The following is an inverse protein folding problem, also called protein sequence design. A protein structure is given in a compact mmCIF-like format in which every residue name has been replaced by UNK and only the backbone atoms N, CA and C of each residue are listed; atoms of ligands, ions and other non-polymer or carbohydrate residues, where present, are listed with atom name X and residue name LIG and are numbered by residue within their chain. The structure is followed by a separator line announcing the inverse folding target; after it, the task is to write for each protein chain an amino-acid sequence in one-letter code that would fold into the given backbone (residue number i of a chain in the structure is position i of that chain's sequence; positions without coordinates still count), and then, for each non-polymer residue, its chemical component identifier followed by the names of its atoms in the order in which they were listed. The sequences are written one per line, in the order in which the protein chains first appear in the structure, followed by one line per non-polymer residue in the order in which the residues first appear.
data_IF_950625040544
#
_entry.id   IF_950625040544
#
_cell.length_a   1.000
_cell.length_b   1.000
_cell.length_c   1.000
_cell.angle_alpha   90.00
_cell.angle_beta   90.00
_cell.angle_gamma   90.00
#
_symmetry.space_group_name_H-M   'P 1'
#
loop_
_entity.id
_entity.type
_entity.pdbx_description
1 polymer ?
#
# COMPACT_ATOMS: atom_id res chain seq x y z
N UNK A 1 -22.03 33.97 -33.68
CA UNK A 1 -20.77 34.02 -33.78
C UNK A 1 -19.93 34.75 -32.60
N UNK A 2 -19.06 34.78 -31.48
CA UNK A 2 -17.79 35.19 -31.30
C UNK A 2 -16.49 34.94 -31.52
N UNK A 3 -16.11 35.79 -32.70
CA UNK A 3 -14.79 35.87 -33.14
C UNK A 3 -13.87 36.26 -32.05
N UNK A 4 -13.48 35.02 -31.27
CA UNK A 4 -11.68 35.65 -30.09
C UNK A 4 -10.87 36.17 -31.00
N UNK A 5 -10.53 37.40 -31.12
CA UNK A 5 -9.49 38.01 -31.65
C UNK A 5 -8.12 37.44 -30.63
N UNK A 6 -7.71 36.72 -31.19
CA UNK A 6 -5.98 36.08 -30.99
C UNK A 6 -5.29 37.63 -30.86
N UNK A 7 -4.73 38.22 -29.62
CA UNK A 7 -4.11 39.31 -29.52
C UNK A 7 -2.44 38.96 -30.43
N UNK A 8 -2.71 40.04 -31.54
CA UNK A 8 -0.81 39.57 -32.24
C UNK A 8 -0.01 39.47 -30.97
N UNK A 9 0.77 38.17 -31.06
CA UNK A 9 1.65 38.65 -30.66
C UNK A 9 3.35 39.53 -30.80
N UNK A 10 3.59 40.06 -30.58
CA UNK A 10 4.77 40.85 -30.58
C UNK A 10 5.58 40.25 -31.59
N UNK A 11 5.94 38.46 -31.58
CA UNK A 11 6.63 38.24 -32.26
C UNK A 11 5.63 38.07 -34.17
N UNK A 12 4.71 38.45 -34.01
CA UNK A 12 3.99 38.13 -35.63
C UNK A 12 4.19 39.52 -35.93
N UNK A 13 5.25 40.62 -35.53
CA UNK A 13 5.46 41.96 -36.06
C UNK A 13 6.99 41.86 -36.94
N UNK A 14 7.51 41.07 -36.69
CA UNK A 14 8.90 40.44 -36.90
C UNK A 14 8.89 40.27 -38.35
N UNK A 15 9.85 40.13 -39.30
CA UNK A 15 10.46 39.80 -40.26
C UNK A 15 10.30 38.15 -40.50
N UNK A 16 9.86 37.51 -41.76
CA UNK A 16 9.74 36.20 -41.18
C UNK A 16 11.17 35.25 -41.32
N UNK A 17 12.50 35.72 -41.53
CA UNK A 17 13.82 34.84 -41.46
C UNK A 17 13.93 35.51 -39.77
N UNK A 18 14.02 36.55 -39.61
CA UNK A 18 14.19 36.74 -37.85
C UNK A 18 13.55 36.21 -36.52
N UNK A 19 12.01 36.26 -37.27
CA UNK A 19 10.89 34.87 -36.65
C UNK A 19 11.71 33.55 -36.18
N UNK A 20 11.95 33.16 -37.50
CA UNK A 20 12.44 31.61 -37.89
C UNK A 20 13.89 31.71 -37.33
N UNK A 21 14.40 32.27 -37.00
CA UNK A 21 16.07 32.44 -36.14
C UNK A 21 15.82 32.38 -34.97
N UNK A 22 14.69 33.09 -34.19
CA UNK A 22 14.74 33.30 -32.98
C UNK A 22 13.59 32.42 -32.52
N UNK A 23 13.02 31.31 -33.31
CA UNK A 23 12.13 30.76 -32.75
C UNK A 23 12.78 29.11 -32.34
N UNK A 24 13.86 28.97 -33.56
CA UNK A 24 14.88 27.85 -33.34
C UNK A 24 16.21 28.18 -32.34
N UNK A 25 16.31 29.26 -32.07
CA UNK A 25 17.13 29.77 -31.04
C UNK A 25 16.46 29.65 -29.64
N UNK A 26 15.40 29.82 -29.85
CA UNK A 26 14.22 30.18 -28.12
C UNK A 26 14.28 28.51 -28.08
N UNK A 27 13.99 27.71 -28.93
CA UNK A 27 13.99 26.38 -28.86
C UNK A 27 15.26 25.43 -28.04
N UNK A 28 16.40 25.88 -28.77
CA UNK A 28 17.48 25.35 -28.23
C UNK A 28 17.82 25.63 -26.93
N UNK A 29 17.64 27.08 -27.03
CA UNK A 29 17.62 27.47 -25.33
C UNK A 29 16.76 27.00 -24.46
N UNK A 30 15.88 27.02 -24.79
CA UNK A 30 14.81 26.08 -23.65
C UNK A 30 14.90 24.58 -23.65
N UNK A 31 15.45 23.91 -24.69
CA UNK A 31 15.76 22.21 -24.52
C UNK A 31 17.21 22.58 -24.09
N UNK A 32 18.17 23.06 -23.86
CA UNK A 32 19.25 23.27 -23.31
C UNK A 32 19.06 23.81 -21.66
N UNK A 33 17.91 24.35 -21.24
CA UNK A 33 17.93 25.24 -20.17
C UNK A 33 16.90 23.90 -19.56
N UNK A 34 16.21 22.86 -20.33
CA UNK A 34 15.32 21.86 -19.45
C UNK A 34 16.78 20.38 -19.47
N UNK A 35 17.27 20.43 -20.52
CA UNK A 35 18.43 19.26 -20.28
C UNK A 35 19.47 20.02 -18.64
N UNK A 36 19.60 20.72 -18.72
CA UNK A 36 20.83 21.34 -17.51
C UNK A 36 19.69 21.26 -15.69
N UNK A 37 18.49 21.39 -16.29
CA UNK A 37 17.26 21.03 -14.85
C UNK A 37 17.34 19.44 -14.68
N UNK A 38 16.96 18.68 -15.81
CA UNK A 38 17.04 17.50 -15.43
C UNK A 38 18.62 16.79 -15.00
N UNK A 39 19.47 17.45 -15.75
CA UNK A 39 21.00 16.57 -15.13
C UNK A 39 21.36 17.43 -13.71
N UNK A 40 21.00 18.98 -12.90
CA UNK A 40 20.47 19.02 -11.76
C UNK A 40 19.79 18.24 -11.04
N UNK A 41 18.77 17.43 -10.98
CA UNK A 41 17.17 17.35 -10.10
C UNK A 41 18.13 15.45 -10.45
N UNK A 42 18.63 15.42 -11.55
CA UNK A 42 19.57 13.52 -11.55
C UNK A 42 20.61 13.35 -10.53
N UNK A 43 21.61 14.65 -10.30
CA UNK A 43 22.47 15.10 -9.51
C UNK A 43 22.15 15.39 -8.06
N UNK A 44 20.91 15.73 -7.74
CA UNK A 44 20.26 15.82 -7.17
C UNK A 44 19.80 14.25 -5.96
N UNK A 45 19.21 13.29 -6.95
CA UNK A 45 18.58 11.99 -6.31
C UNK A 45 19.89 11.15 -6.61
N UNK A 46 20.79 11.11 -6.87
CA UNK A 46 22.05 10.55 -7.14
C UNK A 46 22.88 10.65 -6.02
N UNK A 47 22.84 11.32 -5.48
CA UNK A 47 23.58 11.94 -4.27
C UNK A 47 22.55 11.93 -2.76
N UNK A 48 21.22 11.68 -2.88
CA UNK A 48 20.36 11.38 -2.20
C UNK A 48 20.59 11.20 -0.71
N UNK A 49 20.39 11.63 0.38
CA UNK A 49 20.13 10.45 1.59
C UNK A 49 19.88 11.36 2.66
N UNK A 50 18.95 10.24 3.38
CA UNK A 50 17.80 10.21 4.30
C UNK A 50 17.99 11.04 5.41
N UNK A 51 19.44 11.28 6.01
CA UNK A 51 20.01 11.75 6.40
C UNK A 51 20.15 13.68 6.51
N UNK A 52 19.95 13.80 5.17
CA UNK A 52 20.22 15.35 5.29
C UNK A 52 19.43 16.41 5.20
N UNK A 53 19.14 17.36 5.85
CA UNK A 53 18.02 18.80 6.42
C UNK A 53 16.89 18.50 4.81
N UNK A 54 16.03 18.14 5.39
CA UNK A 54 14.68 18.29 4.41
C UNK A 54 13.34 19.23 5.23
N UNK A 55 12.41 19.29 4.23
CA UNK A 55 11.40 19.78 4.83
C UNK A 55 10.96 19.58 5.74
N UNK A 56 10.78 17.84 6.01
CA UNK A 56 10.38 16.60 6.41
C UNK A 56 11.37 15.93 8.01
N UNK A 57 12.55 16.71 7.07
CA UNK A 57 13.66 15.87 8.17
C UNK A 57 14.68 16.94 8.54
N UNK A 58 14.67 17.54 9.81
CA UNK A 58 15.01 18.78 10.60
C UNK A 58 16.60 17.97 10.96
N UNK A 59 17.55 18.43 10.31
CA UNK A 59 18.47 17.54 11.09
C UNK A 59 19.70 19.13 11.25
N UNK A 60 20.48 18.70 12.37
CA UNK A 60 21.92 19.58 12.32
C UNK A 60 23.08 19.31 11.86
N UNK A 61 22.81 18.07 11.19
CA UNK A 61 24.04 17.35 9.96
C UNK A 61 24.70 18.12 8.96
N UNK A 62 25.64 17.69 8.61
CA UNK A 62 26.07 18.57 7.22
C UNK A 62 25.25 17.82 6.34
N UNK A 63 25.29 18.57 5.22
CA UNK A 63 24.49 18.31 4.07
C UNK A 63 25.36 17.25 2.92
N UNK A 64 25.02 16.19 2.66
CA UNK A 64 25.70 15.15 1.83
C UNK A 64 25.73 15.62 -0.04
N UNK A 65 24.20 15.73 0.16
CA UNK A 65 23.21 16.29 -1.56
C UNK A 65 25.09 17.33 -2.15
N UNK A 66 25.19 16.61 -3.80
CA UNK A 66 26.26 17.41 -4.09
C UNK A 66 25.67 19.01 -4.42
N UNK A 67 24.46 18.65 -4.71
CA UNK A 67 24.04 20.44 -4.84
C UNK A 67 23.22 21.08 -3.47
N UNK A 68 23.77 20.69 -2.27
CA UNK A 68 23.36 21.26 -1.23
C UNK A 68 22.43 21.05 -0.91
N UNK A 69 21.75 22.33 0.08
CA UNK A 69 20.37 22.49 0.52
C UNK A 69 19.40 21.97 -0.15
N UNK A 70 19.56 23.02 -1.21
CA UNK A 70 18.12 22.97 -2.00
C UNK A 70 18.39 21.62 -3.23
N UNK A 71 19.54 20.77 -3.33
CA UNK A 71 18.99 19.53 -3.84
C UNK A 71 18.79 18.28 -2.95
N UNK A 72 19.16 18.52 -1.47
CA UNK A 72 18.60 17.95 -0.34
C UNK A 72 17.11 17.49 -0.60
N UNK A 73 16.29 18.81 -0.26
CA UNK A 73 15.32 19.06 -0.54
C UNK A 73 14.56 18.51 -1.59
N UNK A 74 15.03 18.64 -2.89
CA UNK A 74 13.96 18.61 -3.94
C UNK A 74 14.26 17.13 -3.72
N UNK A 75 15.37 16.48 -3.96
CA UNK A 75 15.55 15.27 -3.67
C UNK A 75 14.38 14.12 -2.93
N UNK A 76 14.41 14.68 -2.09
CA UNK A 76 14.07 14.18 -0.33
C UNK A 76 12.08 14.64 -1.04
N UNK A 77 11.85 15.38 -1.52
CA UNK A 77 10.29 15.74 -1.65
C UNK A 77 9.64 14.73 -3.18
N UNK A 78 10.67 14.49 -3.80
CA UNK A 78 10.55 13.58 -5.25
C UNK A 78 10.76 12.09 -4.38
N UNK A 79 11.16 11.59 -3.42
CA UNK A 79 11.60 10.68 -3.32
C UNK A 79 10.32 10.01 -2.44
N UNK A 80 10.10 11.00 -1.67
CA UNK A 80 8.73 10.78 -0.72
C UNK A 80 7.08 10.60 -1.25
N UNK A 81 7.13 11.63 -2.25
CA UNK A 81 6.02 11.85 -3.49
C UNK A 81 5.76 10.46 -3.91
N UNK A 82 7.05 9.70 -4.82
CA UNK A 82 7.08 9.07 -6.13
C UNK A 82 7.65 7.96 -6.02
N UNK A 83 8.84 8.00 -4.76
CA UNK A 83 9.69 7.00 -4.65
C UNK A 83 10.64 6.55 -5.47
N UNK A 84 10.92 5.24 -5.85
CA UNK A 84 11.70 4.93 -7.39
C UNK A 84 11.18 5.20 -8.41
N UNK A 85 9.43 5.37 -8.50
CA UNK A 85 8.84 5.71 -9.25
C UNK A 85 9.55 7.37 -10.38
N UNK A 86 10.76 7.75 -9.87
CA UNK A 86 11.33 9.22 -9.75
C UNK A 86 12.45 9.04 -11.28
N UNK A 87 12.14 7.93 -11.96
CA UNK A 87 12.99 7.20 -12.81
C UNK A 87 12.09 7.95 -14.18
N UNK A 88 10.87 7.92 -13.83
CA UNK A 88 10.00 8.41 -15.31
C UNK A 88 9.68 9.86 -15.17
N UNK A 89 10.06 10.07 -13.99
CA UNK A 89 9.99 11.86 -13.74
C UNK A 89 11.49 12.68 -14.84
N UNK A 90 12.35 12.09 -14.86
CA UNK A 90 13.50 12.34 -15.78
C UNK A 90 13.89 12.13 -17.04
N UNK A 91 12.84 10.95 -17.87
CA UNK A 91 13.02 10.08 -19.02
C UNK A 91 12.62 10.95 -20.52
N UNK A 92 11.18 10.82 -20.17
CA UNK A 92 10.53 11.56 -20.81
C UNK A 92 10.81 13.34 -21.68
N UNK A 93 11.07 13.72 -20.26
CA UNK A 93 11.78 15.30 -20.24
C UNK A 93 13.29 15.46 -20.98
N UNK A 94 13.90 14.61 -20.71
CA UNK A 94 15.62 14.33 -21.44
C UNK A 94 15.43 14.03 -22.82
N UNK A 95 14.08 13.26 -23.34
CA UNK A 95 13.94 13.03 -24.69
C UNK A 95 13.29 14.17 -25.62
N UNK A 96 12.24 15.13 -24.56
CA UNK A 96 11.89 16.23 -24.89
C UNK A 96 13.21 17.41 -25.12
N UNK A 97 13.97 17.47 -24.52
CA UNK A 97 15.48 18.35 -24.25
C UNK A 97 16.08 18.44 -25.57
N UNK A 98 16.14 16.88 -25.86
CA UNK A 98 17.25 16.23 -26.71
C UNK A 98 16.46 16.92 -28.27
N UNK A 99 14.93 16.79 -28.31
CA UNK A 99 14.45 17.18 -29.07
C UNK A 99 14.25 18.40 -30.00
N UNK A 100 13.72 19.48 -29.05
CA UNK A 100 13.92 20.56 -28.90
C UNK A 100 15.45 21.10 -29.07
N UNK A 101 16.51 20.39 -28.81
CA UNK A 101 18.08 20.96 -29.30
C UNK A 101 17.96 20.45 -30.39
N UNK A 102 17.46 19.26 -31.27
CA UNK A 102 18.00 18.90 -32.20
C UNK A 102 17.08 18.99 -33.48
N UNK A 103 16.18 19.43 -33.31
CA UNK A 103 14.52 18.94 -34.42
C UNK A 103 14.21 20.84 -34.31
N UNK A 104 14.15 21.29 -32.52
CA UNK A 104 12.88 22.55 -32.79
C UNK A 104 11.52 22.29 -32.90
N UNK A 105 11.33 21.04 -32.12
CA UNK A 105 9.97 20.28 -32.52
C UNK A 105 9.30 20.04 -31.27
N UNK A 106 8.28 20.58 -31.01
CA UNK A 106 7.45 20.18 -29.58
C UNK A 106 6.04 20.24 -30.16
N UNK A 107 5.44 18.72 -30.65
CA UNK A 107 4.45 18.49 -31.32
C UNK A 107 3.47 17.81 -30.30
N UNK A 108 2.07 18.25 -30.12
CA UNK A 108 1.43 17.59 -29.32
C UNK A 108 1.69 17.66 -27.77
N UNK A 109 2.23 19.30 -26.95
CA UNK A 109 3.00 18.79 -26.20
C UNK A 109 1.88 19.15 -25.09
N UNK A 110 0.69 19.37 -25.00
CA UNK A 110 -0.54 19.36 -24.07
C UNK A 110 -0.39 17.49 -23.90
N UNK A 111 -0.66 16.63 -24.62
CA UNK A 111 -0.99 15.28 -24.56
C UNK A 111 -0.14 14.30 -24.04
N UNK A 112 1.39 15.03 -24.49
CA UNK A 112 2.58 14.27 -23.98
C UNK A 112 2.39 15.16 -22.37
N UNK A 113 2.61 15.81 -22.26
CA UNK A 113 2.46 15.78 -21.08
C UNK A 113 1.41 15.57 -19.44
N UNK A 114 0.35 15.27 -20.17
CA UNK A 114 -0.33 14.45 -19.34
C UNK A 114 -0.26 12.89 -19.37
N UNK A 115 0.19 12.40 -20.89
CA UNK A 115 0.69 10.84 -20.31
C UNK A 115 2.11 10.91 -19.63
N UNK A 116 2.96 11.91 -19.59
CA UNK A 116 4.27 11.74 -18.83
C UNK A 116 3.50 11.83 -17.07
N UNK A 117 2.71 12.45 -16.88
CA UNK A 117 1.84 12.76 -15.94
C UNK A 117 1.30 11.26 -15.19
N UNK A 118 0.63 10.86 -16.02
CA UNK A 118 0.16 9.33 -15.53
C UNK A 118 0.84 8.44 -15.61
N UNK A 119 2.00 8.63 -16.32
CA UNK A 119 3.26 7.54 -16.50
C UNK A 119 3.79 7.47 -15.10
N UNK A 120 4.24 8.43 -14.87
CA UNK A 120 4.78 8.92 -13.41
C UNK A 120 4.03 8.33 -12.69
N UNK A 121 2.62 8.50 -12.05
CA UNK A 121 2.10 8.03 -11.29
C UNK A 121 1.56 6.58 -11.32
N UNK A 122 1.66 5.81 -12.67
CA UNK A 122 1.75 4.76 -12.30
C UNK A 122 3.14 4.18 -11.80
N UNK A 123 4.19 4.86 -12.55
CA UNK A 123 5.35 3.92 -12.26
C UNK A 123 6.02 4.11 -10.80
N UNK A 124 5.27 5.52 -9.83
CA UNK A 124 5.30 5.29 -8.51
C UNK A 124 4.30 4.15 -7.99
N UNK A 125 3.34 3.57 -9.03
CA UNK A 125 2.32 2.83 -8.13
C UNK A 125 2.86 1.24 -8.72
N UNK A 126 3.93 1.09 -9.71
CA UNK A 126 4.93 -0.13 -9.77
C UNK A 126 5.18 -0.48 -8.88
N UNK A 127 6.19 0.42 -7.96
CA UNK A 127 7.26 0.57 -7.57
C UNK A 127 6.45 0.17 -5.78
N UNK A 128 5.15 0.90 -5.56
CA UNK A 128 4.65 0.66 -4.50
C UNK A 128 4.00 -1.57 -4.30
N UNK A 129 3.93 -1.89 -5.36
CA UNK A 129 3.42 -3.23 -5.49
C UNK A 129 4.62 -4.36 -5.31
N UNK A 130 5.96 -3.34 -4.78
CA UNK A 130 7.28 -4.59 -4.38
C UNK A 130 7.31 -4.47 -3.51
N UNK A 131 7.74 -5.69 -2.90
CA UNK A 131 7.88 -5.60 -1.32
C UNK A 131 8.76 -4.78 -0.94
N UNK A 132 8.33 -4.06 0.03
CA UNK A 132 9.74 -3.41 0.67
C UNK A 132 10.47 -3.89 1.55
N UNK A 133 11.81 -4.04 1.30
CA UNK A 133 13.11 -4.48 1.97
C UNK A 133 13.03 -3.96 3.21
N UNK A 134 13.94 -4.61 4.04
CA UNK A 134 13.86 -4.07 5.64
C UNK A 134 15.32 -2.76 5.26
N UNK A 135 15.76 -2.75 4.25
CA UNK A 135 16.97 -1.41 4.10
C UNK A 135 16.10 -0.56 3.37
N UNK A 136 14.73 -0.62 3.04
CA UNK A 136 14.17 1.14 2.63
C UNK A 136 14.11 1.81 3.96
N UNK A 137 14.65 2.98 3.69
CA UNK A 137 14.78 4.01 4.66
C UNK A 137 13.52 4.92 5.06
N UNK A 138 12.40 4.96 3.99
CA UNK A 138 11.41 5.73 4.03
C UNK A 138 10.04 5.23 4.79
N UNK A 139 9.29 5.65 5.64
CA UNK A 139 7.67 4.78 6.50
C UNK A 139 6.77 4.95 4.89
N UNK A 140 7.27 5.56 4.08
CA UNK A 140 6.29 4.93 2.99
C UNK A 140 6.85 3.68 1.88
N UNK A 141 5.74 3.54 1.36
CA UNK A 141 6.40 2.04 0.00
C UNK A 141 6.92 3.37 -0.69
N UNK A 142 7.64 1.65 -1.71
CA UNK A 142 8.72 2.37 -2.68
C UNK A 142 8.34 2.89 -3.76
N UNK A 143 6.91 3.24 -3.66
CA UNK A 143 6.74 3.90 -4.95
C UNK A 143 6.03 5.66 -4.42
N UNK A 144 6.68 6.07 -2.96
CA UNK A 144 5.81 7.30 -1.99
C UNK A 144 4.83 7.17 -1.81
N UNK A 145 4.06 8.30 -1.47
CA UNK A 145 2.78 8.29 -1.05
C UNK A 145 1.44 8.12 -2.25
N UNK A 146 2.09 8.71 -3.33
CA UNK A 146 1.31 8.77 -4.69
C UNK A 146 0.79 6.79 -5.37
N UNK A 147 2.11 6.62 -4.99
CA UNK A 147 2.17 5.17 -5.61
C UNK A 147 1.37 4.31 -4.30
N UNK A 148 1.70 4.87 -3.20
CA UNK A 148 1.11 3.52 -2.46
C UNK A 148 -0.39 4.18 -1.89
N UNK A 149 -1.08 5.58 -2.39
CA UNK A 149 -2.57 6.09 -2.48
C UNK A 149 -2.95 5.31 -3.93
N UNK A 150 -2.62 5.08 -5.01
CA UNK A 150 -3.08 4.34 -5.71
C UNK A 150 -3.26 2.96 -5.75
N UNK A 151 -2.37 2.36 -5.23
CA UNK A 151 -2.24 0.65 -4.77
C UNK A 151 -3.23 0.76 -3.66
N UNK A 152 -3.31 1.41 -3.11
CA UNK A 152 -4.65 1.30 -1.44
C UNK A 152 -6.04 1.53 -2.29
N UNK A 153 -6.03 2.56 -3.11
CA UNK A 153 -7.14 2.74 -3.78
C UNK A 153 -7.97 1.79 -4.42
N UNK A 154 -6.98 1.33 -5.61
CA UNK A 154 -7.13 0.33 -6.87
C UNK A 154 -7.73 -1.37 -5.77
N UNK A 155 -6.85 -1.44 -4.79
CA UNK A 155 -7.18 -2.92 -3.89
C UNK A 155 -8.93 -2.66 -3.44
N UNK A 156 -8.71 -1.36 -2.63
CA UNK A 156 -10.09 -0.87 -2.00
C UNK A 156 -11.25 -1.13 -2.99
N UNK A 157 -11.30 -0.55 -4.19
CA UNK A 157 -12.16 -0.71 -4.99
C UNK A 157 -12.59 -1.88 -5.71
N UNK A 158 -11.31 -3.20 -6.14
CA UNK A 158 -11.44 -4.17 -6.65
C UNK A 158 -12.31 -4.96 -5.95
N UNK A 159 -11.65 -4.76 -4.58
CA UNK A 159 -12.41 -6.02 -3.37
C UNK A 159 -11.15 -6.83 -3.24
N UNK A 160 -10.09 -6.60 -3.64
CA UNK A 160 -8.71 -7.52 -3.22
C UNK A 160 -8.47 -7.16 -1.86
N UNK A 161 -8.24 -8.25 -1.09
CA UNK A 161 -7.52 -8.82 0.36
C UNK A 161 -6.41 -9.99 -0.01
N UNK A 162 -5.64 -8.98 0.20
CA UNK A 162 -4.36 -10.02 0.22
C UNK A 162 -2.61 -9.89 -0.68
N UNK A 163 -1.92 -10.12 0.04
CA UNK A 163 -0.62 -9.44 -0.92
C UNK A 163 -0.21 -10.39 -2.16
N UNK A 164 -0.75 -11.21 -2.44
CA UNK A 164 -0.41 -12.45 -3.63
C UNK A 164 -1.06 -11.35 -4.79
N UNK A 165 -1.99 -10.83 -4.69
CA UNK A 165 -3.12 -10.38 -5.71
C UNK A 165 -2.32 -8.69 -6.30
N UNK A 166 -1.74 -8.14 -4.56
CA UNK A 166 -0.84 -6.74 -5.31
C UNK A 166 0.12 -6.81 -6.20
N UNK A 167 0.39 -8.06 -6.75
CA UNK A 167 1.45 -8.31 -7.78
C UNK A 167 0.45 -8.09 -9.76
N UNK A 168 -0.51 -8.43 -9.19
CA UNK A 168 -1.37 -8.57 -10.36
C UNK A 168 -1.46 -7.00 -10.67
N UNK A 169 -2.08 -6.24 -9.78
CA UNK A 169 -2.82 -4.58 -9.74
C UNK A 169 -0.90 -4.07 -10.22
N UNK A 170 -0.22 -4.56 -9.82
CA UNK A 170 1.31 -4.21 -10.01
C UNK A 170 1.69 -4.18 -11.51
N UNK A 171 1.11 -5.41 -12.39
CA UNK A 171 1.51 -5.33 -13.80
C UNK A 171 1.07 -4.59 -14.45
N UNK A 172 -0.44 -4.53 -14.06
CA UNK A 172 -1.39 -3.43 -14.73
C UNK A 172 -1.33 -2.51 -15.04
N UNK A 173 -0.20 -1.29 -13.82
CA UNK A 173 0.32 -0.25 -13.54
C UNK A 173 1.61 -0.53 -14.86
N UNK A 174 2.14 -1.49 -14.66
CA UNK A 174 3.52 -1.64 -15.50
C UNK A 174 2.94 -1.67 -16.79
N UNK A 175 2.14 -2.13 -17.30
CA UNK A 175 1.29 -1.77 -18.51
C UNK A 175 1.32 -0.87 -18.72
N UNK A 176 0.36 0.47 -18.06
CA UNK A 176 0.08 1.30 -18.02
C UNK A 176 1.59 2.09 -18.43
N UNK A 177 2.44 2.12 -17.39
CA UNK A 177 3.45 3.19 -17.30
C UNK A 177 4.15 3.08 -18.54
N UNK A 178 4.71 2.05 -18.97
CA UNK A 178 5.49 1.41 -20.19
C UNK A 178 5.00 2.57 -21.31
N UNK A 179 3.54 1.74 -21.41
CA UNK A 179 2.48 2.70 -22.35
C UNK A 179 2.71 3.93 -22.45
N UNK A 180 2.52 4.92 -21.38
CA UNK A 180 2.45 6.25 -21.13
C UNK A 180 3.64 7.03 -21.14
N UNK A 181 4.23 6.43 -20.58
CA UNK A 181 6.29 6.98 -20.62
C UNK A 181 6.75 6.60 -22.31
N UNK A 182 6.58 5.35 -22.69
CA UNK A 182 6.96 6.00 -24.23
C UNK A 182 6.49 6.73 -25.27
N UNK A 183 4.90 6.54 -24.95
CA UNK A 183 3.91 8.22 -25.29
C UNK A 183 4.22 9.06 -25.28
N UNK A 184 4.56 9.25 -24.10
CA UNK A 184 5.53 10.75 -23.50
C UNK A 184 6.27 10.80 -24.29
N UNK A 185 7.21 10.12 -24.02
CA UNK A 185 8.53 10.69 -25.08
C UNK A 185 9.00 10.59 -26.44
N UNK A 186 7.33 10.19 -26.96
CA UNK A 186 7.05 11.00 -28.07
C UNK A 186 7.28 9.71 -29.07
N UNK A 187 7.18 8.19 -28.92
CA UNK A 187 7.87 6.72 -29.54
C UNK A 187 6.04 6.36 -29.75
N UNK A 188 5.85 6.30 -31.30
CA UNK A 188 4.29 5.63 -31.10
C UNK A 188 3.86 6.47 -32.10
N UNK A 189 3.94 8.00 -32.14
CA UNK A 189 3.37 8.91 -33.22
C UNK A 189 3.89 9.54 -34.22
N UNK A 190 3.93 8.29 -35.15
CA UNK A 190 4.27 7.78 -36.79
C UNK A 190 2.85 8.13 -37.20
N UNK A 191 2.66 9.80 -38.05
CA UNK A 191 1.83 9.81 -38.90
C UNK A 191 2.56 11.62 -39.17
N UNK A 192 3.87 11.28 -39.37
CA UNK A 192 4.00 12.71 -40.69
C UNK A 192 3.91 12.21 -41.69
N UNK A 193 3.34 12.67 -42.73
CA UNK A 193 3.12 12.75 -43.61
C UNK A 193 4.38 14.14 -43.74
N UNK A 194 5.48 13.63 -44.63
CA UNK A 194 6.54 14.17 -44.97
C UNK A 194 6.36 15.98 -45.73
N UNK A 195 7.15 16.55 -44.98
CA UNK A 195 6.59 17.42 -45.46
C UNK A 195 7.20 17.93 -46.90
N UNK A 196 6.41 17.86 -47.53
CA UNK A 196 6.64 18.01 -49.13
C UNK A 196 7.87 19.27 -49.80
N UNK A 197 9.04 18.88 -49.80
CA UNK A 197 9.63 19.68 -49.83
C UNK A 197 9.29 19.64 -52.07
N UNK A 198 9.09 20.86 -52.64
CA UNK A 198 8.67 21.25 -53.74
C UNK A 198 9.72 20.25 -55.07
N UNK A 199 9.41 19.60 -55.42
CA UNK A 199 10.07 19.38 -57.55
C UNK A 199 8.42 19.39 -58.07
N UNK A 200 8.12 19.94 -58.78
CA UNK A 200 7.72 20.27 -59.74
C UNK A 200 8.15 19.26 -61.13
N UNK A 201 7.16 18.31 -61.61
CA UNK A 201 7.21 17.73 -62.68
C UNK A 201 5.94 16.68 -63.21
N UNK A 202 5.36 16.64 -63.90
CA UNK A 202 4.25 15.51 -64.68
C UNK A 202 4.50 13.74 -64.36
N UNK A 203 3.41 13.64 -64.24
CA UNK A 203 3.22 11.82 -64.93
C UNK A 203 1.77 11.23 -63.82
N UNK A 204 0.75 11.05 -64.76
CA UNK A 204 -0.04 10.14 -65.01
C UNK A 204 0.57 8.93 -65.08
N UNK A 205 -0.10 7.96 -63.89
CA UNK A 205 -0.37 6.63 -64.24
C UNK A 205 -1.61 5.70 -63.38
N UNK A 206 -2.74 5.36 -63.68
CA UNK A 206 -3.31 4.49 -62.74
C UNK A 206 -2.63 3.35 -62.09
N UNK A 207 -3.66 2.31 -61.38
CA UNK A 207 -3.06 1.72 -60.94
C UNK A 207 -3.28 1.06 -59.52
N UNK A 208 -4.32 0.70 -59.57
CA UNK A 208 -5.23 -0.63 -58.44
C UNK A 208 -4.72 -0.46 -57.13
N UNK A 209 -6.05 -0.84 -56.18
CA UNK A 209 -5.88 -2.03 -55.14
C UNK A 209 -4.87 -2.67 -54.85
N UNK A 210 -4.52 -2.43 -53.57
CA UNK A 210 -4.33 -3.51 -52.43
C UNK A 210 -3.54 -3.31 -51.00
N UNK A 211 -3.83 -3.75 -50.18
CA UNK A 211 -3.45 -4.27 -48.81
C UNK A 211 -3.69 -3.13 -47.58
N UNK A 212 -4.75 -2.42 -47.30
CA UNK A 212 -4.26 -1.97 -45.52
C UNK A 212 -5.34 -3.09 -44.90
N UNK A 213 -4.87 -4.29 -44.69
CA UNK A 213 -5.41 -5.08 -43.77
C UNK A 213 -4.01 -5.75 -43.03
N UNK A 214 -2.89 -4.91 -42.50
CA UNK A 214 -2.25 -5.24 -41.55
C UNK A 214 -2.74 -4.87 -39.97
N UNK A 215 -2.95 -5.51 -39.00
CA UNK A 215 -3.56 -4.91 -37.94
C UNK A 215 -2.65 -4.48 -37.22
N UNK A 216 -2.54 -3.10 -36.91
CA UNK A 216 -1.15 -2.27 -36.21
C UNK A 216 -0.60 -3.02 -34.99
N UNK A 217 0.36 -2.90 -34.42
CA UNK A 217 1.01 -3.66 -33.28
C UNK A 217 0.05 -3.42 -31.87
N UNK A 218 -0.47 -2.21 -31.89
CA UNK A 218 -1.85 -2.19 -30.58
C UNK A 218 -3.15 -3.56 -30.57
N UNK A 219 -3.40 -3.48 -31.88
CA UNK A 219 -4.44 -4.67 -32.18
C UNK A 219 -4.00 -5.80 -32.17
N UNK A 220 -2.49 -6.29 -32.15
CA UNK A 220 -1.60 -7.35 -31.82
C UNK A 220 -1.79 -7.73 -30.34
N UNK A 221 -1.20 -6.42 -30.19
CA UNK A 221 -1.15 -6.70 -28.32
C UNK A 221 -2.44 -6.49 -27.36
N UNK A 222 -3.40 -5.93 -28.08
CA UNK A 222 -4.98 -5.92 -27.45
C UNK A 222 -5.28 -8.13 -27.40
N UNK A 223 -4.86 -8.36 -28.51
CA UNK A 223 -5.07 -9.76 -28.66
C UNK A 223 -4.23 -10.96 -27.97
N UNK A 224 -3.04 -10.30 -27.74
CA UNK A 224 -2.05 -11.53 -27.14
C UNK A 224 -3.29 -10.82 -25.14
N UNK A 225 -3.25 -9.91 -25.07
CA UNK A 225 -3.77 -9.60 -23.72
C UNK A 225 -4.70 -10.09 -23.11
N UNK A 226 -5.84 -9.97 -24.23
CA UNK A 226 -7.31 -11.19 -24.41
C UNK A 226 -6.67 -12.44 -23.92
N UNK A 227 -5.90 -13.38 -25.34
CA UNK A 227 -5.81 -14.80 -24.89
C UNK A 227 -5.30 -15.07 -23.62
N UNK A 228 -4.07 -13.80 -23.00
CA UNK A 228 -3.03 -14.34 -21.78
C UNK A 228 -4.28 -14.00 -20.54
N UNK A 229 -5.33 -13.54 -20.72
CA UNK A 229 -6.51 -13.11 -19.60
C UNK A 229 -7.58 -14.33 -19.82
N UNK A 230 -7.91 -14.96 -20.87
CA UNK A 230 -8.55 -16.05 -20.80
C UNK A 230 -7.88 -17.10 -20.68
N UNK A 231 -6.71 -17.41 -20.78
CA UNK A 231 -6.14 -18.86 -20.93
C UNK A 231 -5.56 -18.74 -19.03
N UNK A 232 -5.55 -17.53 -18.46
CA UNK A 232 -5.50 -17.39 -17.15
C UNK A 232 -6.69 -17.82 -16.13
N UNK A 233 -7.45 -17.37 -16.85
CA UNK A 233 -9.19 -17.68 -16.17
C UNK A 233 -9.37 -19.17 -16.52
N UNK A 234 -9.09 -19.91 -17.69
CA UNK A 234 -9.09 -21.31 -17.68
C UNK A 234 -8.34 -22.32 -16.76
N UNK A 235 -7.20 -21.46 -16.43
CA UNK A 235 -6.55 -22.54 -15.74
C UNK A 235 -6.96 -22.09 -14.01
N UNK A 236 -7.24 -20.84 -13.88
CA UNK A 236 -8.04 -21.05 -11.99
C UNK A 236 -9.34 -21.56 -11.84
N UNK A 237 -10.33 -21.75 -12.88
CA UNK A 237 -11.38 -22.21 -12.67
C UNK A 237 -10.94 -23.61 -12.96
N UNK A 238 -9.84 -24.20 -13.66
CA UNK A 238 -9.69 -25.76 -13.60
C UNK A 238 -8.95 -26.15 -12.46
N UNK A 239 -8.37 -24.90 -11.79
CA UNK A 239 -8.12 -25.43 -9.77
C UNK A 239 -8.80 -24.86 -9.10
N UNK A 240 -9.90 -24.75 -8.93
CA UNK A 240 -10.85 -24.36 -8.07
C UNK A 240 -11.91 -25.54 -7.84
N UNK A 241 -12.02 -26.42 -6.62
CA UNK A 241 -12.96 -27.18 -6.56
C UNK A 241 -13.90 -27.02 -6.65
N UNK A 242 -14.80 -28.24 -8.07
CA UNK A 242 -16.32 -28.04 -8.18
C UNK A 242 -17.16 -27.98 -7.09
N UNK A 243 -18.20 -27.13 -6.73
CA UNK A 243 -18.79 -27.48 -5.80
C UNK A 243 -19.89 -29.20 -5.97
N UNK A 244 -19.59 -29.53 -5.05
CA UNK A 244 -20.62 -30.85 -5.11
C UNK A 244 -21.52 -30.57 -5.63
N UNK A 245 -22.42 -31.07 -6.91
CA UNK A 245 -23.88 -31.33 -7.61
C UNK A 245 -24.85 -31.62 -6.87
N UNK A 246 -25.70 -30.35 -6.75
CA UNK A 246 -26.83 -31.31 -5.75
C UNK A 246 -27.34 -32.83 -6.33
N UNK A 247 -27.60 -33.71 -5.74
CA UNK A 247 -27.84 -35.22 -6.12
C UNK A 247 -29.59 -34.46 -6.91
N UNK A 248 -29.53 -34.77 -7.78
CA UNK A 248 -30.67 -34.91 -8.53
C UNK A 248 -31.50 -36.33 -8.35
N UNK A 249 -32.50 -36.45 -7.34
CA UNK A 249 -33.10 -37.21 -7.10
C UNK A 249 -34.20 -38.26 -8.05
N UNK A 250 -33.04 -38.84 -8.83
CA UNK A 250 -33.96 -39.80 -9.54
C UNK A 250 -34.22 -40.84 -9.09
N UNK A 251 -35.94 -40.81 -8.68
CA UNK A 251 -37.02 -41.94 -8.29
C UNK A 251 -36.83 -42.83 -9.53
N UNK A 252 -36.75 -44.26 -9.05
CA UNK A 252 -36.40 -45.69 -9.55
C UNK A 252 -37.65 -45.44 -11.06
N UNK A 253 -37.16 -45.64 -12.23
CA UNK A 253 -37.40 -45.26 -13.59
C UNK A 253 -36.94 -47.08 -13.80
N UNK A 254 -38.21 -47.41 -14.35
CA UNK A 254 -37.90 -49.15 -14.63
C UNK A 254 -37.26 -49.43 -15.91
N UNK A 255 -35.93 -50.16 -16.17
CA UNK A 255 -35.68 -51.27 -17.10
C UNK A 255 -35.34 -50.28 -18.48
N UNK A 256 -33.97 -50.67 -18.78
CA UNK A 256 -33.53 -50.71 -20.34
C UNK A 256 -32.10 -51.16 -20.16
N UNK A 257 -31.85 -52.85 -20.24
CA UNK A 257 -30.60 -52.93 -20.37
C UNK A 257 -30.01 -52.80 -21.87
N UNK A 258 -28.91 -52.37 -21.66
CA UNK A 258 -27.77 -52.18 -22.90
C UNK A 258 -26.89 -50.96 -22.95
N UNK A 259 -25.89 -50.94 -22.37
CA UNK A 259 -24.33 -50.51 -23.24
C UNK A 259 -23.28 -50.57 -21.86
N UNK A 260 -22.37 -51.53 -21.64
CA UNK A 260 -21.00 -51.25 -20.97
C UNK A 260 -20.28 -50.36 -21.56
N UNK A 261 -20.51 -48.95 -21.10
CA UNK A 261 -19.02 -48.42 -21.74
C UNK A 261 -18.07 -48.81 -21.14
N UNK A 262 -17.04 -49.25 -21.22
CA UNK A 262 -15.23 -49.42 -20.58
C UNK A 262 -14.53 -47.81 -20.78
N UNK A 263 -14.67 -47.59 -20.14
CA UNK A 263 -13.57 -46.40 -20.00
C UNK A 263 -12.14 -47.13 -19.96
N UNK A 264 -11.12 -45.96 -20.23
CA UNK A 264 -9.58 -46.44 -20.64
C UNK A 264 -9.14 -46.07 -19.11
N UNK A 265 -8.64 -47.37 -18.29
CA UNK A 265 -7.80 -47.12 -17.40
C UNK A 265 -6.09 -46.48 -18.00
N UNK A 266 -6.13 -45.06 -17.46
CA UNK A 266 -5.07 -44.88 -17.33
C UNK A 266 -4.56 -45.14 -15.83
N UNK A 267 -3.15 -46.05 -15.92
CA UNK A 267 -2.75 -47.04 -15.09
C UNK A 267 -2.33 -46.42 -13.84
N UNK A 268 -3.10 -46.78 -12.41
CA UNK A 268 -2.28 -46.65 -11.14
C UNK A 268 -0.65 -47.19 -11.20
N UNK A 269 0.13 -46.81 -11.57
CA UNK A 269 0.95 -47.21 -11.08
C UNK A 269 1.85 -47.08 -10.03
N UNK A 270 1.06 -47.66 -8.84
CA UNK A 270 1.36 -47.70 -8.01
C UNK A 270 2.65 -48.43 -7.23
N UNK A 271 3.72 -47.59 -7.53
CA UNK A 271 4.92 -48.16 -7.03
C UNK A 271 4.80 -48.49 -5.73
N UNK A 272 5.12 -49.39 -4.62
CA UNK A 272 5.46 -49.67 -3.29
C UNK A 272 6.13 -48.19 -2.42
N UNK A 273 6.34 -47.40 -2.57
CA UNK A 273 6.83 -46.73 -1.59
C UNK A 273 6.77 -47.41 0.01
N UNK A 274 8.01 -48.02 0.15
CA UNK A 274 7.91 -48.48 1.81
C UNK A 274 8.33 -47.50 2.37
N UNK A 275 7.59 -47.70 3.63
CA UNK A 275 6.87 -46.66 4.85
C UNK A 275 8.10 -46.42 5.52
N UNK A 276 8.03 -44.73 5.70
CA UNK A 276 9.47 -44.25 6.30
C UNK A 276 10.14 -44.78 7.76
N UNK A 277 10.98 -44.86 8.12
CA UNK A 277 10.85 -45.29 9.54
C UNK A 277 10.41 -44.84 10.52
N UNK A 278 10.10 -45.54 11.48
CA UNK A 278 9.55 -44.79 13.16
C UNK A 278 10.81 -43.77 13.65
N UNK A 279 11.15 -42.60 13.80
CA UNK A 279 11.45 -42.07 14.68
C UNK A 279 11.46 -42.15 16.35
N UNK A 280 12.13 -42.91 16.76
CA UNK A 280 12.09 -42.84 18.39
C UNK A 280 13.38 -42.05 18.70
N UNK A 281 12.77 -40.96 19.00
CA UNK A 281 14.32 -40.79 20.24
C UNK A 281 14.75 -41.35 21.41
N UNK A 282 15.87 -41.70 21.42
CA UNK A 282 16.69 -42.24 22.42
C UNK A 282 16.15 -41.05 23.57
N UNK A 283 16.37 -41.36 24.43
CA UNK A 283 17.08 -40.18 26.01
C UNK A 283 18.34 -39.71 26.04
N UNK A 284 18.28 -38.69 25.78
CA UNK A 284 20.03 -37.48 26.03
C UNK A 284 20.11 -38.46 27.74
N UNK A 285 21.17 -38.82 27.52
CA UNK A 285 22.38 -38.96 29.43
C UNK A 285 22.78 -38.09 29.68
N UNK A 286 21.97 -37.54 30.68
CA UNK A 286 22.49 -36.51 31.80
C UNK A 286 22.17 -34.92 31.08
N UNK A 287 21.37 -34.79 32.00
CA UNK A 287 20.82 -33.37 32.14
C UNK A 287 20.81 -33.42 34.09
N UNK A 288 21.50 -32.54 34.70
CA UNK A 288 21.29 -32.27 35.79
C UNK A 288 19.99 -31.44 36.34
N UNK A 289 19.74 -32.32 37.44
CA UNK A 289 18.38 -31.79 38.26
C UNK A 289 18.71 -30.43 38.99
N UNK A 290 18.20 -29.65 38.21
CA UNK A 290 18.17 -28.29 39.01
C UNK A 290 16.64 -27.93 38.80
N UNK A 291 16.07 -27.86 40.45
CA UNK A 291 15.10 -27.59 40.93
C UNK A 291 14.37 -26.51 40.08
N UNK A 292 13.64 -27.16 39.55
CA UNK A 292 12.40 -26.24 39.13
C UNK A 292 11.17 -26.31 40.40
N UNK A 293 11.20 -24.92 40.88
CA UNK A 293 10.47 -23.82 41.83
C UNK A 293 8.94 -24.36 40.73
N UNK A 294 7.92 -24.65 41.68
CA UNK A 294 6.53 -24.81 41.05
C UNK A 294 6.49 -23.07 41.10
N UNK A 295 5.96 -23.26 39.07
CA UNK A 295 4.91 -21.98 39.15
C UNK A 295 3.59 -22.63 39.24
N UNK A 296 2.92 -22.15 39.69
CA UNK A 296 0.80 -22.83 39.49
C UNK A 296 0.57 -22.93 38.36
N UNK A 297 0.06 -23.92 38.15
CA UNK A 297 -0.75 -24.04 36.71
C UNK A 297 -1.52 -23.01 36.33
N UNK A 298 -1.79 -22.46 34.61
CA UNK A 298 -2.28 -22.03 34.35
C UNK A 298 -3.98 -22.33 34.28
N UNK A 299 -4.69 -21.76 35.20
CA UNK A 299 -5.97 -22.44 35.02
C UNK A 299 -6.81 -21.72 33.83
N UNK A 300 -6.83 -22.81 32.62
CA UNK A 300 -7.62 -22.91 31.88
C UNK A 300 -9.32 -23.52 31.76
N UNK A 301 -9.89 -22.65 32.76
CA UNK A 301 -11.24 -23.53 32.69
C UNK A 301 -12.00 -21.97 33.09
N UNK A 302 -12.40 -21.70 31.96
CA UNK A 302 -13.30 -20.55 31.85
C UNK A 302 -14.58 -21.52 31.42
N UNK A 303 -14.78 -21.94 31.94
CA UNK A 303 -16.15 -22.59 32.85
C UNK A 303 -16.91 -21.71 32.54
N UNK A 304 -18.32 -22.06 31.43
CA UNK A 304 -19.38 -20.77 31.58
C UNK A 304 -19.72 -20.31 32.60
N UNK A 305 -19.21 -19.22 33.11
CA UNK A 305 -19.71 -18.49 34.78
C UNK A 305 -21.36 -17.77 34.65
N UNK A 306 -22.02 -18.92 35.19
CA UNK A 306 -23.51 -18.36 35.41
C UNK A 306 -24.33 -17.04 35.77
N UNK A 307 -24.07 -15.93 34.80
CA UNK A 307 -24.92 -14.85 35.16
C UNK A 307 -24.63 -14.49 36.99
N UNK A 308 -24.28 -13.89 37.43
CA UNK A 308 -23.71 -13.59 38.88
C UNK A 308 -24.43 -12.05 38.87
N UNK A 309 -25.94 -12.18 38.81
CA UNK A 309 -26.26 -11.13 38.87
C UNK A 309 -26.23 -9.81 39.47
N UNK A 310 -25.37 -9.83 39.78
CA UNK A 310 -24.43 -8.98 41.20
C UNK A 310 -23.40 -8.64 40.86
N UNK A 311 -22.12 -8.83 40.03
CA UNK A 311 -20.75 -8.89 39.98
C UNK A 311 -21.11 -7.05 39.48
N UNK A 312 -19.70 -6.50 40.47
CA UNK A 312 -19.56 -4.71 40.05
C UNK A 312 -19.52 -4.63 39.01
N UNK A 313 -19.73 -3.90 38.02
CA UNK A 313 -19.79 -3.36 36.58
C UNK A 313 -18.65 -2.72 36.43
N UNK A 314 -17.72 -1.87 37.59
CA UNK A 314 -16.62 -1.72 37.72
C UNK A 314 -15.18 -2.88 37.73
N UNK A 315 -14.37 -3.45 36.70
CA UNK A 315 -13.40 -4.26 36.61
C UNK A 315 -12.16 -3.39 37.68
N UNK A 316 -11.42 -4.27 38.68
CA UNK A 316 -10.75 -4.01 39.48
C UNK A 316 -9.09 -3.36 38.20
N UNK A 317 -8.96 -2.44 38.87
CA UNK A 317 -7.53 -1.96 38.19
C UNK A 317 -6.42 -3.33 38.35
N UNK A 318 -5.29 -3.88 37.33
CA UNK A 318 -4.81 -4.49 37.09
C UNK A 318 -3.56 -3.88 38.16
N UNK A 319 -2.73 -4.38 39.18
CA UNK A 319 -2.31 -4.33 40.38
C UNK A 319 -0.50 -3.86 38.83
N UNK A 320 -0.06 -2.96 39.79
CA UNK A 320 1.17 -2.36 39.23
C UNK A 320 2.25 -3.95 39.10
N UNK A 321 3.07 -3.48 37.73
CA UNK A 321 4.27 -4.96 37.56
C UNK A 321 5.27 -5.01 38.75
N UNK A 322 5.98 -6.01 39.02
CA UNK A 322 6.75 -5.77 40.09
C UNK A 322 8.29 -5.82 39.38
N UNK A 323 9.55 -4.98 40.02
CA UNK A 323 10.59 -4.90 39.53
C UNK A 323 11.19 -6.24 39.07
N UNK A 324 12.21 -6.46 38.00
CA UNK A 324 12.67 -8.09 37.70
C UNK A 324 13.60 -7.99 38.32
N UNK A 325 14.05 -9.69 38.69
CA UNK A 325 15.10 -9.60 38.98
C UNK A 325 16.60 -9.40 38.81
N UNK A 326 16.74 -9.02 37.39
CA UNK A 326 17.87 -8.26 36.39
C UNK A 326 18.09 -6.36 36.78
N UNK A 327 17.13 -6.21 37.21
CA UNK A 327 17.56 -4.61 38.08
C UNK A 327 18.09 -5.02 39.33
N UNK A 328 18.09 -5.48 39.72
CA UNK A 328 18.79 -6.27 41.31
C UNK A 328 20.33 -6.67 40.97
N UNK A 329 20.52 -7.83 39.95
CA UNK A 329 21.43 -8.14 39.86
C UNK A 329 22.58 -7.02 39.34
N UNK A 330 21.75 -6.30 38.18
CA UNK A 330 22.37 -5.24 37.63
C UNK A 330 23.09 -3.59 38.61
N UNK A 331 22.49 -3.80 39.55
CA UNK A 331 22.98 -2.73 40.75
C UNK A 331 24.25 -3.40 41.67
N UNK A 332 24.88 -4.72 41.58
CA UNK A 332 25.89 -5.32 42.17
C UNK A 332 26.75 -5.92 40.54
N UNK A 333 27.67 -5.03 39.99
CA UNK A 333 28.17 -5.49 39.14
C UNK A 333 29.57 -6.07 40.03
N UNK A 334 29.90 -7.67 39.06
CA UNK A 334 30.60 -8.31 39.37
C UNK A 334 31.93 -7.93 38.77
N UNK A 335 33.32 -7.79 39.63
CA UNK A 335 34.13 -7.38 39.03
C UNK A 335 35.19 -8.11 38.15
N UNK A 336 34.84 -9.56 38.60
CA UNK A 336 35.66 -10.28 37.67
C UNK A 336 35.30 -11.15 36.33
N UNK A 337 34.28 -10.76 35.39
CA UNK A 337 33.70 -11.06 34.33
C UNK A 337 34.29 -9.57 33.36
N UNK A 338 35.11 -9.31 33.16
CA UNK A 338 35.38 -8.29 32.13
C UNK A 338 35.78 -8.95 30.27
N UNK A 339 35.73 -10.36 30.35
CA UNK A 339 36.49 -10.77 29.19
C UNK A 339 35.14 -11.43 28.34
N UNK A 340 34.19 -11.20 28.56
CA UNK A 340 32.76 -11.39 27.63
C UNK A 340 32.80 -10.38 27.63
N UNK A 341 31.25 -10.17 26.40
CA UNK A 341 30.10 -9.32 26.08
C UNK A 341 29.43 -8.74 27.11
N UNK A 342 29.53 -7.91 27.31
CA UNK A 342 28.36 -6.93 28.04
C UNK A 342 26.64 -6.52 27.95
N UNK A 343 25.92 -7.04 28.26
CA UNK A 343 24.95 -6.35 27.69
C UNK A 343 24.78 -4.67 28.22
N UNK A 344 24.04 -3.45 27.77
CA UNK A 344 23.62 -3.00 27.66
C UNK A 344 22.82 -2.62 29.37
N UNK A 345 23.18 -1.76 30.27
CA UNK A 345 22.85 -1.84 32.07
C UNK A 345 21.18 -0.66 31.48
N UNK A 346 20.12 -1.52 32.20
CA UNK A 346 19.03 -0.92 32.47
C UNK A 346 19.10 0.05 33.28
N UNK A 347 19.80 0.86 33.79
CA UNK A 347 19.94 1.87 34.10
C UNK A 347 20.22 3.84 33.35
N UNK A 348 20.30 2.71 32.38
CA UNK A 348 20.22 3.91 30.63
C UNK A 348 18.59 4.33 30.66
N UNK A 349 17.16 3.40 30.94
CA UNK A 349 16.48 3.54 30.84
C UNK A 349 15.91 4.57 32.02
N UNK A 350 15.10 5.57 31.64
CA UNK A 350 14.59 6.54 32.54
C UNK A 350 13.38 5.36 33.48
N UNK A 351 13.35 5.47 34.86
CA UNK A 351 12.29 4.86 35.84
C UNK A 351 10.99 5.59 35.21
N UNK A 352 9.97 4.61 35.41
CA UNK A 352 8.44 5.08 35.39
C UNK A 352 8.41 5.95 35.99
N UNK A 353 8.03 7.09 35.80
CA UNK A 353 7.60 8.33 36.71
C UNK A 353 6.31 7.22 37.09
N UNK A 354 6.29 7.41 38.72
CA UNK A 354 4.94 7.05 39.70
C UNK A 354 3.72 8.38 39.08
N UNK A 355 3.29 8.41 38.53
CA UNK A 355 1.94 8.99 38.42
C UNK A 355 1.08 8.22 39.76
N UNK A 356 0.71 9.17 40.16
CA UNK A 356 -0.80 8.82 41.17
C UNK A 356 -1.34 7.90 40.08
N UNK A 357 -1.91 6.82 40.52
CA UNK A 357 -2.95 6.47 39.35
C UNK A 357 -3.79 6.96 39.77
N UNK A 358 -4.53 7.73 38.63
CA UNK A 358 -5.80 8.65 38.78
C UNK A 358 -6.94 7.25 39.21
N UNK A 359 -6.97 7.21 40.45
CA UNK A 359 -8.36 6.39 41.46
C UNK A 359 -8.89 7.08 41.09
N UNK A 360 -9.96 7.37 39.87
CA UNK A 360 -11.53 7.50 39.76
C UNK A 360 -11.92 6.55 40.79
N UNK A 361 -12.55 6.82 41.75
CA UNK A 361 -13.71 6.04 42.39
C UNK A 361 -14.68 5.54 41.39
N UNK A 362 -14.81 3.82 41.94
CA UNK A 362 -15.71 3.13 41.45
C UNK A 362 -16.89 3.93 41.17
N UNK A 363 -17.52 4.42 42.33
CA UNK A 363 -18.68 5.25 42.16
C UNK A 363 -18.53 6.44 41.04
N UNK A 364 -17.51 7.28 40.95
CA UNK A 364 -17.30 8.21 39.59
C UNK A 364 -17.56 7.45 38.28
N UNK A 365 -16.68 6.09 38.58
CA UNK A 365 -16.80 5.41 36.92
C UNK A 365 -18.17 4.72 36.71
N UNK A 366 -19.37 4.51 37.64
CA UNK A 366 -20.57 3.99 37.82
C UNK A 366 -21.07 5.38 37.23
N UNK A 367 -21.02 6.39 37.60
CA UNK A 367 -21.58 7.98 37.44
C UNK A 367 -21.16 8.25 36.15
N UNK A 368 -20.29 7.74 35.56
CA UNK A 368 -19.50 8.07 34.45
C UNK A 368 -20.33 7.23 32.79
N UNK A 369 -20.12 5.65 33.45
CA UNK A 369 -21.24 4.94 32.28
C UNK A 369 -22.63 5.33 32.31
N UNK A 370 -23.47 5.68 33.55
CA UNK A 370 -24.94 6.01 33.38
C UNK A 370 -24.67 7.24 32.70
N UNK A 371 -23.88 8.39 32.52
CA UNK A 371 -23.71 9.59 31.96
C UNK A 371 -23.18 9.07 29.88
N UNK A 372 -22.74 7.61 29.86
CA UNK A 372 -22.55 7.73 28.45
C UNK A 372 -24.21 7.03 27.96
N UNK A 373 -24.76 6.21 28.86
CA UNK A 373 -25.68 5.58 28.40
C UNK A 373 -26.82 6.68 28.07
N UNK A 374 -26.49 7.45 29.16
CA UNK A 374 -27.68 9.00 28.58
C UNK A 374 -27.34 9.68 27.22
N UNK A 375 -26.39 9.84 27.05
CA UNK A 375 -25.63 10.18 25.56
C UNK A 375 -25.67 9.51 24.39
N UNK A 376 -25.87 8.54 24.64
CA UNK A 376 -25.78 7.51 23.46
C UNK A 376 -27.39 6.82 23.15
N UNK A 377 -28.55 7.39 24.28
CA UNK A 377 -29.77 7.33 23.92
C UNK A 377 -30.29 8.44 23.53
N UNK A 378 -29.67 9.57 23.52
CA UNK A 378 -29.61 11.16 22.90
C UNK A 378 -29.51 11.10 21.59
N UNK A 379 -28.78 10.06 21.12
CA UNK A 379 -27.95 10.14 19.38
C UNK A 379 -28.99 8.71 18.92
N UNK A 380 -30.32 7.81 19.63
CA UNK A 380 -30.57 7.22 19.35
C UNK A 380 -29.96 5.75 19.11
N UNK A 381 -29.19 5.36 19.98
CA UNK A 381 -28.63 4.33 20.10
C UNK A 381 -28.73 4.03 21.42
N UNK A 382 -30.01 2.37 21.40
CA UNK A 382 -29.87 2.20 22.85
C UNK A 382 -29.21 1.37 23.28
N UNK A 383 -28.35 0.98 24.05
CA UNK A 383 -27.69 -0.14 24.83
C UNK A 383 -27.69 -0.01 26.49
N UNK A 384 -26.94 -1.09 26.72
CA UNK A 384 -26.35 -0.87 28.13
C UNK A 384 -25.08 -0.88 28.48
N UNK A 385 -24.05 -0.66 29.53
CA UNK A 385 -22.67 -1.02 29.52
C UNK A 385 -22.80 -1.70 30.78
N UNK A 386 -22.01 -3.10 29.69
CA UNK A 386 -21.78 -4.05 31.01
C UNK A 386 -20.76 -4.23 31.73
N UNK A 387 -19.40 -3.34 31.38
CA UNK A 387 -18.69 -4.02 31.97
C UNK A 387 -17.61 -1.91 31.55
N UNK A 388 -17.05 -1.95 32.84
CA UNK A 388 -16.21 -0.67 32.85
C UNK A 388 -14.87 -1.16 33.44
N UNK A 389 -13.63 -0.58 32.45
CA UNK A 389 -12.31 -1.08 32.51
C UNK A 389 -11.51 -0.13 32.73
N UNK A 390 -11.01 0.64 33.70
CA UNK A 390 -9.64 1.36 33.86
C UNK A 390 -8.32 1.01 33.55
N UNK A 391 -8.06 1.83 32.15
CA UNK A 391 -6.90 1.81 32.44
C UNK A 391 -5.87 2.67 32.89
N UNK A 392 -4.52 2.97 32.31
CA UNK A 392 -3.74 3.78 32.36
C UNK A 392 -3.71 5.21 31.90
N UNK A 393 -4.11 5.33 30.89
CA UNK A 393 -4.73 6.69 29.88
C UNK A 393 -6.08 6.47 29.25
N UNK A 394 -6.36 5.48 29.12
CA UNK A 394 -8.60 5.40 29.05
C UNK A 394 -8.94 4.49 29.52
N UNK A 395 -10.34 4.73 29.96
CA UNK A 395 -11.43 3.42 30.33
C UNK A 395 -12.02 3.01 29.72
N UNK A 396 -12.05 2.06 29.28
CA UNK A 396 -12.78 1.30 27.98
C UNK A 396 -14.54 1.20 28.60
N UNK A 397 -15.01 1.20 28.33
CA UNK A 397 -16.80 0.54 28.43
C UNK A 397 -17.10 0.02 27.47
N UNK A 398 -17.67 -1.40 27.93
CA UNK A 398 -18.06 -2.16 27.30
C UNK A 398 -19.71 -2.01 27.19
N UNK A 399 -20.20 -1.67 25.95
CA UNK A 399 -21.92 -1.73 25.28
C UNK A 399 -22.60 -2.92 25.05
N UNK A 400 -23.13 -2.81 25.82
CA UNK A 400 -24.22 -3.67 24.56
C UNK A 400 -25.25 -3.19 24.08
N UNK A 401 -25.10 -3.10 22.84
CA UNK A 401 -26.70 -2.05 21.79
C UNK A 401 -27.54 -3.34 21.74
N UNK A 402 -29.41 -2.57 21.59
CA UNK A 402 -30.04 -3.46 21.93
C UNK A 402 -30.32 -3.61 20.16
N UNK A 403 -31.16 -5.14 20.40
CA UNK A 403 -31.13 -5.93 19.14
C UNK A 403 -31.39 -5.12 18.18
N UNK A 404 -30.60 -5.10 16.66
CA UNK A 404 -31.12 -4.20 15.50
C UNK A 404 -30.18 -2.76 15.22
N UNK A 405 -29.48 -2.13 16.56
CA UNK A 405 -28.56 -1.80 15.98
C UNK A 405 -27.45 -2.14 15.67
N UNK A 406 -27.05 -1.02 14.59
CA UNK A 406 -25.86 -0.92 13.35
C UNK A 406 -24.69 -0.81 14.22
N UNK A 407 -23.53 -1.84 14.32
CA UNK A 407 -22.40 -1.74 15.20
C UNK A 407 -21.73 -0.15 14.66
N UNK A 408 -21.45 -0.19 12.96
CA UNK A 408 -21.36 1.24 11.95
C UNK A 408 -22.08 2.33 12.38
N UNK A 409 -23.07 2.46 13.17
CA UNK A 409 -23.91 3.70 13.70
C UNK A 409 -23.39 4.27 15.02
N UNK A 410 -22.92 3.64 15.89
CA UNK A 410 -21.92 3.84 17.41
C UNK A 410 -20.59 4.21 16.72
N UNK A 411 -20.33 3.45 16.01
CA UNK A 411 -18.86 3.99 15.22
C UNK A 411 -18.32 5.04 15.12
N UNK A 412 -19.44 5.51 13.86
CA UNK A 412 -19.73 6.94 13.17
C UNK A 412 -19.87 8.23 14.63
N UNK A 413 -20.43 7.47 15.81
CA UNK A 413 -20.69 8.86 16.74
C UNK A 413 -19.68 9.26 17.27
N UNK A 414 -18.18 8.39 17.23
CA UNK A 414 -17.88 8.84 18.42
C UNK A 414 -16.83 10.00 18.52
N UNK A 415 -17.20 11.22 18.02
CA UNK A 415 -16.39 12.36 17.83
C UNK A 415 -18.04 13.05 18.19
N UNK A 416 -18.96 12.34 18.15
CA UNK A 416 -20.46 13.52 18.98
C UNK A 416 -20.19 12.48 20.30
N UNK A 417 -19.89 11.68 20.79
CA UNK A 417 -19.72 10.99 22.13
C UNK A 417 -18.61 11.89 22.72
N UNK A 418 -17.37 12.05 22.18
CA UNK A 418 -16.42 12.76 22.98
C UNK A 418 -16.82 14.03 23.39
N UNK A 419 -17.43 14.58 22.50
CA UNK A 419 -18.55 16.12 22.45
C UNK A 419 -19.09 16.33 23.86
N UNK A 420 -20.21 15.51 23.52
CA UNK A 420 -20.99 15.19 24.46
C UNK A 420 -20.73 14.87 25.98
N UNK A 421 -19.38 13.81 26.16
CA UNK A 421 -19.15 13.43 27.22
C UNK A 421 -17.50 14.43 27.70
N UNK A 422 -17.63 15.45 27.08
CA UNK A 422 -16.73 16.57 27.52
C UNK A 422 -15.10 15.88 27.68
N UNK A 423 -14.77 14.80 26.88
CA UNK A 423 -13.47 13.85 26.46
C UNK A 423 -13.15 14.74 25.26
N UNK A 424 -11.68 14.89 25.26
CA UNK A 424 -10.63 15.00 24.37
C UNK A 424 -10.95 14.30 22.82
N UNK A 425 -11.12 13.19 23.22
CA UNK A 425 -11.51 12.01 22.05
C UNK A 425 -11.80 10.68 22.72
N UNK A 426 -12.90 10.38 21.72
CA UNK A 426 -13.41 9.05 22.43
C UNK A 426 -12.95 7.59 21.16
N UNK A 427 -12.97 6.50 21.44
CA UNK A 427 -12.43 5.47 20.11
C UNK A 427 -13.11 4.58 20.04
N UNK A 428 -14.39 4.39 19.21
CA UNK A 428 -15.14 3.14 19.31
C UNK A 428 -14.84 2.13 18.31
N UNK A 429 -15.37 1.02 19.32
CA UNK A 429 -14.66 -0.22 18.41
C UNK A 429 -15.20 -1.80 18.17
N UNK A 430 -15.13 -2.75 17.91
CA UNK A 430 -15.81 -3.84 18.49
C UNK A 430 -15.09 -4.69 19.00
N UNK A 431 -15.35 -5.30 20.25
CA UNK A 431 -14.27 -5.96 21.31
C UNK A 431 -14.67 -7.37 20.42
N UNK A 432 -13.39 -8.11 20.12
CA UNK A 432 -13.38 -9.52 19.94
C UNK A 432 -13.55 -11.09 20.66
N UNK A 433 -14.34 -11.76 20.44
CA UNK A 433 -15.39 -12.74 21.05
C UNK A 433 -16.31 -12.17 22.19
N UNK A 434 -16.73 -11.30 22.19
CA UNK A 434 -17.73 -10.84 22.96
C UNK A 434 -19.02 -9.87 21.88
N UNK A 435 -20.21 -9.64 22.21
CA UNK A 435 -21.35 -9.46 21.56
C UNK A 435 -21.03 -7.34 22.32
N UNK A 436 -20.21 -7.09 22.32
CA UNK A 436 -20.12 -5.61 22.86
C UNK A 436 -19.24 -4.56 21.91
N UNK A 437 -19.23 -3.64 22.57
CA UNK A 437 -18.83 -2.34 21.03
C UNK A 437 -18.02 -1.70 22.51
N UNK A 438 -16.83 -1.83 22.36
CA UNK A 438 -15.85 -0.38 22.92
C UNK A 438 -16.21 0.38 23.00
N UNK A 439 -15.97 1.32 24.16
CA UNK A 439 -16.01 3.08 23.92
C UNK A 439 -14.73 3.53 24.87
#
# INVERSE_FOLDING_TARGET
MRTVRRSQSLMDRLPDPVREFLSRRAAELTGLGLLGLIVLVALALASWSVDDPSLNNATNGAVRNWLGRPGAMVADLLMQLIGLGVIAVLFPPMIWALRLIRFHLFDRGALKLGLWVIGVAAAAAVASALPATPRWPLPTGMGGVIGDGLLFGTRNIAGIAGGAVSSLVGFVYAGVAILAVTAAAGFGFVHDEDPALDDEDDGLSDGEERRDDEPGIAVILIGWLAHGAMALRGAILRRLPHPPEPAVDAGPMPGQPGRIRREPQFGDGRSPRAPAPEFRPEPLPGSRQAEVDEEPPFDIDDAQDLRDLNAPRVAAPKPAPKPGKRIQREAQPSLLDREAFELPPLTYLAEPKKTPANTVSTDALEQNATLLEGVLEDFGVRGEITQVRPGPVVTLYELEPAPGTKSSRVISLADDIARSMSAISARVAVVQGKNAIGI
#
